data_IF_407010724188
#
_entry.id   IF_407010724188
#
_cell.length_a   1.000
_cell.length_b   1.000
_cell.length_c   1.000
_cell.angle_alpha   90.00
_cell.angle_beta   90.00
_cell.angle_gamma   90.00
#
_symmetry.space_group_name_H-M   'P 1'
#
loop_
_entity.id
_entity.type
_entity.pdbx_description
1 polymer ?
#
# COMPACT_ATOMS: atom_id res chain seq x y z
N UNK A 1 -20.05 -27.43 5.18
CA UNK A 1 -19.87 -26.17 4.79
C UNK A 1 -18.27 -25.79 4.10
N UNK A 2 -17.99 -25.36 3.01
CA UNK A 2 -16.19 -25.01 3.38
C UNK A 2 -16.75 -24.04 2.78
N UNK A 3 -15.84 -23.07 3.92
CA UNK A 3 -15.68 -21.61 3.73
C UNK A 3 -14.68 -21.55 3.27
N UNK A 4 -15.10 -20.93 1.90
CA UNK A 4 -14.48 -20.56 0.76
C UNK A 4 -13.32 -19.64 1.45
N UNK A 5 -11.91 -19.39 1.10
CA UNK A 5 -10.93 -18.75 1.84
C UNK A 5 -10.92 -17.58 1.07
N UNK A 6 -11.05 -16.41 1.22
CA UNK A 6 -10.99 -14.91 1.00
C UNK A 6 -10.07 -14.75 0.28
N UNK A 7 -10.42 -14.18 -1.30
CA UNK A 7 -8.88 -14.14 -2.02
C UNK A 7 -8.57 -12.96 -1.78
N UNK A 8 -9.26 -11.66 -1.79
CA UNK A 8 -9.03 -9.96 -2.26
C UNK A 8 -9.40 -9.25 -1.37
N UNK A 9 -8.58 -8.44 -0.70
CA UNK A 9 -9.06 -6.97 0.38
C UNK A 9 -10.55 -6.53 -0.46
N UNK A 10 -11.10 -5.74 0.69
CA UNK A 10 -12.09 -4.58 0.05
C UNK A 10 -11.03 -4.06 0.31
N UNK A 11 -11.53 -2.42 -0.18
CA UNK A 11 -10.48 -1.01 -0.04
C UNK A 11 -10.61 -0.95 1.59
N UNK A 12 -11.93 -0.80 2.57
CA UNK A 12 -11.71 -0.81 3.78
C UNK A 12 -10.73 -1.36 4.83
N UNK A 13 -11.16 -2.41 4.35
CA UNK A 13 -9.71 -3.42 4.92
C UNK A 13 -8.21 -2.63 4.89
N UNK A 14 -8.21 -2.77 3.31
CA UNK A 14 -6.79 -2.55 2.92
C UNK A 14 -6.41 -1.12 3.71
N UNK A 15 -7.31 -0.01 3.27
CA UNK A 15 -6.69 0.90 4.24
C UNK A 15 -6.57 0.32 5.76
N UNK A 16 -7.78 -0.20 6.25
CA UNK A 16 -7.64 -0.55 8.01
C UNK A 16 -6.46 -1.51 8.18
N UNK A 17 -5.79 -1.96 7.37
CA UNK A 17 -4.83 -2.99 7.13
C UNK A 17 -3.26 -1.46 7.52
N UNK A 18 -3.24 -0.52 6.77
CA UNK A 18 -2.09 0.54 6.61
C UNK A 18 -2.45 1.44 7.57
N UNK A 19 -3.64 2.17 7.90
CA UNK A 19 -3.73 2.69 9.05
C UNK A 19 -3.12 2.11 10.60
N UNK A 20 -3.43 0.32 10.70
CA UNK A 20 -2.88 0.33 11.66
C UNK A 20 -1.46 0.33 11.99
N UNK A 21 -1.11 0.23 10.48
CA UNK A 21 0.83 0.53 10.85
C UNK A 21 1.08 1.81 10.40
N UNK A 22 0.49 3.27 10.97
CA UNK A 22 0.69 4.40 10.55
C UNK A 22 0.72 5.36 9.22
N UNK A 23 -0.17 4.17 8.74
CA UNK A 23 -0.41 4.94 7.00
C UNK A 23 -1.61 5.06 6.73
N UNK A 24 -1.67 6.05 6.00
CA UNK A 24 -3.10 5.73 4.70
C UNK A 24 -2.95 5.91 3.80
N UNK A 25 -3.78 4.64 3.03
CA UNK A 25 -4.11 4.56 1.76
C UNK A 25 -4.96 5.68 0.94
N UNK A 26 -4.81 6.00 -0.07
CA UNK A 26 -5.92 7.26 -1.02
C UNK A 26 -5.88 6.53 -2.51
N UNK A 27 -6.69 6.03 -2.55
CA UNK A 27 -6.93 6.52 -4.68
C UNK A 27 -6.42 7.69 -5.04
N UNK A 28 -5.73 7.73 -6.31
CA UNK A 28 -5.34 9.16 -7.00
C UNK A 28 -6.44 8.61 -8.16
N UNK A 29 -7.50 9.25 -8.26
CA UNK A 29 -8.59 9.13 -9.52
C UNK A 29 -7.67 9.30 -10.98
N UNK A 30 -6.66 10.86 -10.69
CA UNK A 30 -6.27 10.78 -11.79
C UNK A 30 -5.10 10.06 -12.53
N UNK A 31 -4.52 9.63 -11.77
CA UNK A 31 -3.32 8.97 -11.97
C UNK A 31 -3.83 7.09 -12.22
N UNK A 32 -4.78 6.83 -11.37
CA UNK A 32 -5.44 5.64 -11.19
C UNK A 32 -4.58 4.59 -10.86
N UNK A 33 -3.86 5.23 -9.59
CA UNK A 33 -2.93 4.50 -8.38
C UNK A 33 -3.45 4.79 -7.37
N UNK A 34 -2.79 3.84 -6.58
CA UNK A 34 -2.64 3.99 -4.86
C UNK A 34 -1.68 4.89 -4.38
N UNK A 35 -2.01 5.40 -3.70
CA UNK A 35 -0.78 6.32 -2.49
C UNK A 35 -0.97 5.69 -1.31
N UNK A 36 0.36 5.70 -0.89
CA UNK A 36 0.39 5.85 0.34
C UNK A 36 1.50 6.46 0.94
N UNK A 37 0.87 7.27 2.40
CA UNK A 37 1.47 8.44 3.37
C UNK A 37 1.59 7.86 4.75
N UNK A 38 2.64 8.31 5.07
CA UNK A 38 2.90 8.39 6.45
C UNK A 38 1.62 9.54 7.11
N UNK A 39 0.96 8.94 8.24
CA UNK A 39 -0.02 9.64 8.96
C UNK A 39 0.53 11.16 9.89
N UNK A 40 1.76 10.97 10.27
CA UNK A 40 2.59 11.84 11.48
C UNK A 40 3.22 12.99 10.18
N UNK A 41 3.45 12.44 9.01
CA UNK A 41 4.29 13.00 8.05
C UNK A 41 3.75 13.03 6.66
N UNK A 42 2.58 13.46 6.23
CA UNK A 42 1.86 13.40 5.24
C UNK A 42 2.61 13.95 3.91
N UNK A 43 4.04 15.03 4.43
CA UNK A 43 4.53 14.86 2.81
C UNK A 43 5.69 13.49 2.53
N UNK A 44 5.78 12.70 3.50
CA UNK A 44 6.30 11.55 3.14
C UNK A 44 5.57 10.42 2.42
N UNK A 45 5.60 10.31 1.15
CA UNK A 45 4.12 9.49 0.61
C UNK A 45 5.27 9.24 -0.32
N UNK A 46 4.35 7.82 -1.13
CA UNK A 46 5.09 7.22 -2.26
C UNK A 46 3.64 6.28 -3.36
N UNK A 47 3.91 6.06 -4.45
CA UNK A 47 2.92 5.64 -5.46
C UNK A 47 2.79 4.05 -4.81
N UNK A 48 1.87 3.26 -4.65
CA UNK A 48 2.12 1.75 -4.22
C UNK A 48 2.28 0.76 -5.45
N UNK A 49 3.68 0.18 -5.69
CA UNK A 49 4.47 -0.35 -7.05
C UNK A 49 4.52 -1.72 -6.11
N UNK A 50 4.39 -2.54 -7.11
CA UNK A 50 4.76 -4.50 -6.91
C UNK A 50 6.23 -4.72 -7.10
N UNK A 51 6.96 -4.91 -5.78
CA UNK A 51 8.48 -5.37 -5.73
C UNK A 51 9.08 -5.98 -6.82
N UNK A 52 8.23 -7.05 -7.40
CA UNK A 52 8.71 -8.14 -9.10
C UNK A 52 8.81 -7.20 -9.93
N UNK A 53 8.22 -6.20 -10.34
CA UNK A 53 8.32 -5.23 -11.42
C UNK A 53 7.87 -3.69 -11.13
N UNK A 54 7.96 -3.18 -10.44
CA UNK A 54 8.05 -1.62 -10.10
C UNK A 54 6.39 -0.88 -10.82
N UNK A 55 5.95 -1.75 -11.38
CA UNK A 55 4.52 -1.28 -11.60
C UNK A 55 3.54 -0.71 -10.58
N UNK A 56 2.92 0.17 -10.97
CA UNK A 56 1.87 0.88 -10.12
C UNK A 56 0.43 0.03 -9.99
N UNK A 57 -0.30 -0.38 -8.31
CA UNK A 57 -0.94 -0.77 -8.73
C UNK A 57 -2.57 0.16 -8.45
N UNK A 58 -3.24 -0.08 -9.91
CA UNK A 58 -4.28 0.43 -9.68
C UNK A 58 -5.47 0.30 -9.26
N UNK A 59 -6.12 -1.42 -9.09
CA UNK A 59 -7.27 -1.95 -8.49
C UNK A 59 -6.74 -2.95 -7.22
N UNK A 60 -7.93 -2.78 -6.21
CA UNK A 60 -7.53 -4.01 -5.49
C UNK A 60 -7.60 -5.75 -5.47
N UNK A 61 -8.55 -5.95 -6.73
CA UNK A 61 -8.87 -7.07 -7.48
C UNK A 61 -7.25 -7.47 -8.41
N UNK A 62 -6.54 -6.73 -8.75
CA UNK A 62 -4.99 -7.25 -9.47
C UNK A 62 -4.57 -7.84 -8.36
N UNK A 63 -4.30 -7.92 -7.13
CA UNK A 63 -3.77 -8.57 -6.22
C UNK A 63 -4.75 -9.25 -5.32
N UNK A 64 -4.12 -10.71 -4.98
CA UNK A 64 -4.86 -11.63 -3.91
C UNK A 64 -3.88 -10.90 -2.60
N UNK A 65 -4.88 -11.33 -1.79
CA UNK A 65 -4.46 -10.70 -0.18
C UNK A 65 -3.02 -10.81 0.49
N UNK A 66 -2.51 -11.99 0.08
CA UNK A 66 -0.69 -12.33 0.36
C UNK A 66 -0.06 -11.33 -0.62
N UNK A 67 -0.44 -10.59 -1.72
CA UNK A 67 0.57 -10.00 -2.56
C UNK A 67 0.44 -8.56 -2.12
N UNK A 68 -1.09 -8.13 -2.02
CA UNK A 68 -1.35 -6.39 -0.91
C UNK A 68 -0.68 -6.63 0.28
N UNK A 69 -0.22 -8.10 1.01
CA UNK A 69 0.87 -7.29 2.55
C UNK A 69 2.02 -7.46 2.02
N UNK A 70 2.71 -8.27 1.25
CA UNK A 70 4.28 -7.89 0.53
C UNK A 70 4.13 -6.65 0.04
N UNK A 71 3.38 -5.79 -0.72
CA UNK A 71 3.49 -4.91 -1.70
C UNK A 71 3.63 -3.75 -0.11
N UNK A 72 2.50 -3.97 0.37
CA UNK A 72 2.34 -2.90 1.65
C UNK A 72 3.95 -2.94 2.58
N UNK A 73 4.27 -4.27 2.88
CA UNK A 73 5.51 -3.67 3.60
C UNK A 73 6.53 -3.15 2.71
N UNK A 74 6.23 -3.84 1.46
CA UNK A 74 7.99 -3.19 0.87
C UNK A 74 7.64 -1.65 0.64
N UNK A 75 6.52 -1.37 0.47
CA UNK A 75 6.46 -0.01 -0.06
C UNK A 75 6.76 1.28 1.18
N UNK A 76 6.37 0.91 2.68
CA UNK A 76 6.61 0.87 3.80
C UNK A 76 8.10 1.42 3.98
N UNK A 77 8.60 0.53 3.88
CA UNK A 77 10.27 0.13 4.13
C UNK A 77 11.27 1.05 3.02
N UNK A 78 10.38 1.29 1.97
CA UNK A 78 11.07 2.36 0.78
C UNK A 78 10.77 3.57 1.11
N UNK A 79 9.68 3.84 1.95
CA UNK A 79 9.12 5.42 2.45
C UNK A 79 9.97 5.58 3.74
N UNK A 80 10.73 4.81 4.71
CA UNK A 80 11.27 4.60 5.62
C UNK A 80 12.46 4.80 5.19
N UNK A 81 13.34 4.28 4.45
CA UNK A 81 14.75 4.50 4.14
C UNK A 81 14.66 6.11 3.15
N UNK A 82 13.83 6.67 2.55
CA UNK A 82 14.05 7.98 2.02
C UNK A 82 13.53 9.02 3.09
N UNK A 83 12.77 8.59 3.67
CA UNK A 83 13.05 9.61 4.92
C UNK A 83 14.01 9.67 6.13
N UNK A 84 15.20 8.52 5.95
CA UNK A 84 15.95 8.32 6.45
C UNK A 84 17.02 9.03 5.88
N UNK A 85 17.33 8.95 4.50
CA UNK A 85 17.95 9.40 3.55
C UNK A 85 18.01 11.14 3.44
N UNK A 86 16.92 11.75 3.92
CA UNK A 86 16.97 12.79 4.24
C UNK A 86 17.10 13.75 5.04
N UNK A 87 17.14 13.05 6.17
CA UNK A 87 17.25 13.38 7.58
C UNK A 87 18.89 13.05 8.02
N UNK A 88 20.09 13.05 7.11
CA UNK A 88 21.60 12.81 7.73
C UNK A 88 22.10 14.08 6.09
#
# INVERSE_FOLDING_TARGET
>A
MSKRKKTYYTLDELKGLTEARGYLLHFNPYFKVFELKDKKHPENWCWVIRPSNEVKVGQIRECPMQEWDDMIDFNIARLKKDAASINQ
#
